data_IF_414007270074
#
_entry.id   IF_414007270074
#
_cell.length_a   1.000
_cell.length_b   1.000
_cell.length_c   1.000
_cell.angle_alpha   90.00
_cell.angle_beta   90.00
_cell.angle_gamma   90.00
#
_symmetry.space_group_name_H-M   'P 1'
#
loop_
_entity.id
_entity.type
_entity.pdbx_description
1 polymer ?
#
# COMPACT_ATOMS: atom_id res chain seq x y z
N UNK A 1 -7.41 -17.09 29.68
CA UNK A 1 -8.36 -16.45 28.99
C UNK A 1 -8.78 -15.22 29.67
N UNK A 2 -9.04 -15.58 31.33
CA UNK A 2 -9.60 -14.27 31.93
C UNK A 2 -8.64 -12.94 31.86
N UNK A 3 -7.43 -13.22 31.69
CA UNK A 3 -6.53 -12.17 32.33
C UNK A 3 -6.55 -11.18 30.61
N UNK A 4 -6.83 -11.52 29.43
CA UNK A 4 -6.74 -10.79 28.53
C UNK A 4 -8.18 -10.41 27.71
N UNK A 5 -9.06 -10.84 28.76
CA UNK A 5 -10.57 -10.33 28.56
C UNK A 5 -10.88 -9.12 29.62
N UNK A 6 -10.29 -9.20 30.68
CA UNK A 6 -9.88 -8.42 31.48
C UNK A 6 -8.76 -7.00 30.87
N UNK A 7 -7.75 -7.04 30.57
CA UNK A 7 -7.14 -5.83 29.93
C UNK A 7 -7.93 -5.88 29.09
N UNK A 8 -8.60 -5.89 27.96
CA UNK A 8 -9.36 -5.59 27.07
C UNK A 8 -10.49 -4.67 27.38
N UNK A 9 -11.28 -5.26 28.27
CA UNK A 9 -12.45 -4.62 29.01
C UNK A 9 -11.81 -3.01 29.70
N UNK A 10 -10.35 -3.23 30.22
CA UNK A 10 -9.86 -2.04 30.48
C UNK A 10 -9.33 -0.86 29.92
N UNK A 11 -8.84 -1.35 28.80
CA UNK A 11 -8.19 -0.75 27.68
C UNK A 11 -9.27 -0.16 27.11
N UNK A 12 -10.47 -0.99 26.64
CA UNK A 12 -12.13 -0.97 25.92
C UNK A 12 -12.49 0.40 26.77
N UNK A 13 -12.64 0.71 28.15
CA UNK A 13 -13.18 1.61 28.68
C UNK A 13 -12.39 3.06 29.14
N UNK A 14 -11.18 2.62 29.10
CA UNK A 14 -10.03 3.92 29.26
C UNK A 14 -10.25 4.99 27.58
N UNK A 15 -10.70 3.95 26.73
CA UNK A 15 -10.81 4.21 25.26
C UNK A 15 -12.27 4.96 25.03
N UNK A 16 -12.98 4.57 25.97
CA UNK A 16 -14.54 5.04 25.74
C UNK A 16 -15.17 6.01 26.44
N UNK A 17 -14.67 6.21 27.50
CA UNK A 17 -14.96 7.05 28.53
C UNK A 17 -14.61 8.96 28.28
N UNK A 18 -13.66 8.72 27.78
CA UNK A 18 -13.22 10.24 26.91
C UNK A 18 -14.28 10.97 25.95
N UNK A 19 -14.54 9.43 24.59
CA UNK A 19 -15.23 9.78 23.98
C UNK A 19 -16.88 9.98 24.07
N UNK A 20 -17.01 9.18 25.11
CA UNK A 20 -18.63 9.52 25.98
C UNK A 20 -19.35 10.99 26.22
N UNK A 21 -17.94 11.52 26.81
CA UNK A 21 -18.36 13.00 27.62
C UNK A 21 -17.81 14.03 26.31
N UNK A 22 -17.23 13.36 24.50
CA UNK A 22 -17.00 14.35 23.66
C UNK A 22 -18.37 14.98 23.13
N UNK A 23 -18.41 16.34 22.98
CA UNK A 23 -19.15 17.36 22.76
C UNK A 23 -20.04 16.58 21.03
N UNK A 24 -20.95 16.31 20.41
CA UNK A 24 -21.75 15.62 19.73
C UNK A 24 -20.78 15.96 18.11
N UNK A 25 -20.21 17.02 17.88
CA UNK A 25 -20.06 17.74 16.82
C UNK A 25 -18.42 16.95 16.72
N UNK A 26 -17.65 16.73 18.23
CA UNK A 26 -16.35 16.14 17.60
C UNK A 26 -16.78 14.85 17.57
N UNK A 27 -17.62 13.97 17.87
CA UNK A 27 -18.00 12.79 17.39
C UNK A 27 -18.35 12.51 16.89
N UNK A 28 -19.09 13.10 15.63
CA UNK A 28 -19.61 13.40 14.36
C UNK A 28 -18.39 13.17 13.37
N UNK A 29 -17.33 14.41 13.95
CA UNK A 29 -15.79 14.33 12.79
C UNK A 29 -15.42 13.63 13.18
N UNK A 30 -14.93 12.90 14.04
CA UNK A 30 -14.09 11.71 14.32
C UNK A 30 -15.21 10.43 13.74
N UNK A 31 -15.84 10.24 13.81
CA UNK A 31 -16.74 9.10 13.12
C UNK A 31 -16.47 9.22 11.60
N UNK A 32 -16.90 10.46 11.10
CA UNK A 32 -16.52 10.79 9.30
C UNK A 32 -15.16 10.09 8.72
N UNK A 33 -14.21 10.93 9.79
CA UNK A 33 -12.91 10.80 9.72
C UNK A 33 -12.42 8.84 9.64
N UNK A 34 -12.60 8.41 10.51
CA UNK A 34 -12.58 7.23 10.87
C UNK A 34 -12.98 6.45 9.75
N UNK A 35 -14.18 6.62 9.52
CA UNK A 35 -14.93 5.83 8.50
C UNK A 35 -14.45 5.85 7.46
N UNK A 36 -13.75 7.37 6.60
CA UNK A 36 -13.34 7.74 5.49
C UNK A 36 -11.77 6.52 5.31
N UNK A 37 -10.76 6.31 6.57
CA UNK A 37 -9.63 5.59 6.86
C UNK A 37 -9.76 4.44 6.82
N UNK A 38 -11.16 3.84 7.06
CA UNK A 38 -11.45 2.19 7.33
C UNK A 38 -11.88 2.38 6.05
N UNK A 39 -12.26 2.93 4.73
CA UNK A 39 -12.65 2.94 4.15
C UNK A 39 -11.43 2.28 2.69
N UNK A 40 -10.71 3.57 3.08
CA UNK A 40 -9.14 3.53 2.43
C UNK A 40 -8.66 2.23 2.71
N UNK A 41 -8.38 1.62 3.86
CA UNK A 41 -8.17 0.48 4.31
C UNK A 41 -8.92 -0.51 3.92
N UNK A 42 -10.16 -0.83 3.67
CA UNK A 42 -10.60 -1.98 2.97
C UNK A 42 -10.41 -1.63 1.49
N UNK A 43 -10.36 -0.90 1.14
CA UNK A 43 -10.38 -0.99 -0.69
C UNK A 43 -9.11 -1.44 -0.62
N UNK A 44 -8.21 -1.09 0.10
CA UNK A 44 -6.75 -1.48 -0.56
C UNK A 44 -6.36 -2.84 -0.37
N UNK A 45 -7.29 -3.71 0.88
CA UNK A 45 -7.26 -4.56 1.57
C UNK A 45 -7.92 -5.57 0.27
N UNK A 46 -8.97 -4.90 -0.67
CA UNK A 46 -9.68 -5.78 -1.43
C UNK A 46 -8.77 -5.41 -2.87
N UNK A 47 -8.15 -4.75 -3.08
CA UNK A 47 -7.23 -4.90 -4.07
C UNK A 47 -6.12 -5.91 -3.96
N UNK A 48 -5.30 -5.55 -2.69
CA UNK A 48 -4.37 -7.02 -2.58
C UNK A 48 -5.03 -8.41 -2.10
N UNK A 49 -5.76 -8.14 -2.27
CA UNK A 49 -6.22 -10.02 -2.01
C UNK A 49 -7.25 -10.36 -3.48
N UNK A 50 -7.41 -9.20 -4.51
CA UNK A 50 -8.76 -9.93 -5.33
C UNK A 50 -8.81 -10.63 -6.28
N UNK A 51 -6.76 -10.40 -6.92
CA UNK A 51 -6.00 -11.33 -7.78
C UNK A 51 -6.40 -12.88 -6.89
N UNK A 52 -6.06 -13.17 -6.03
CA UNK A 52 -6.20 -14.55 -4.88
C UNK A 52 -7.18 -14.93 -5.87
N UNK A 53 -8.81 -14.64 -5.46
CA UNK A 53 -9.99 -14.52 -5.71
C UNK A 53 -10.35 -14.81 -7.17
N UNK A 54 -9.74 -14.14 -7.91
CA UNK A 54 -9.71 -14.08 -9.52
C UNK A 54 -9.07 -15.31 -9.87
N UNK A 55 -7.54 -15.42 -9.30
CA UNK A 55 -6.96 -17.10 -9.72
C UNK A 55 -7.89 -18.17 -9.41
N UNK A 56 -8.83 -18.33 -8.47
CA UNK A 56 -9.43 -19.22 -7.79
C UNK A 56 -10.63 -19.34 -8.86
N UNK A 57 -11.30 -18.09 -9.30
CA UNK A 57 -12.51 -18.06 -10.28
C UNK A 57 -12.31 -18.39 -11.94
N UNK A 58 -11.00 -17.70 -12.37
CA UNK A 58 -10.70 -18.14 -13.62
C UNK A 58 -9.35 -19.16 -14.38
N UNK A 59 -8.90 -19.56 -13.34
CA UNK A 59 -7.21 -20.70 -13.39
C UNK A 59 -8.16 -21.86 -12.90
N UNK A 60 -7.62 -22.97 -13.72
CA UNK A 60 -7.99 -24.10 -13.42
C UNK A 60 -6.82 -24.55 -11.76
N UNK A 61 -7.61 -25.43 -11.31
CA UNK A 61 -7.22 -25.62 -9.91
C UNK A 61 -5.82 -25.88 -9.38
N UNK A 62 -4.58 -26.63 -10.49
CA UNK A 62 -3.26 -26.62 -10.14
C UNK A 62 -3.04 -25.14 -10.12
N UNK A 63 -3.08 -24.21 -11.38
CA UNK A 63 -2.56 -22.85 -11.49
C UNK A 63 -2.92 -22.17 -10.74
N UNK A 64 -4.21 -22.06 -10.16
CA UNK A 64 -4.82 -21.19 -9.19
C UNK A 64 -3.85 -21.68 -7.49
N UNK A 65 -3.27 -23.11 -7.77
CA UNK A 65 -2.68 -23.18 -6.14
C UNK A 65 -1.25 -22.88 -6.87
N UNK A 66 -1.00 -22.95 -8.15
CA UNK A 66 0.33 -22.11 -8.22
C UNK A 66 0.45 -20.57 -8.03
N UNK A 67 -0.32 -20.05 -8.34
CA UNK A 67 -0.97 -18.42 -8.18
C UNK A 67 -0.91 -18.14 -6.86
N UNK A 68 -1.03 -18.96 -6.10
CA UNK A 68 -1.22 -19.12 -4.17
C UNK A 68 -0.28 -19.01 -3.88
N UNK A 69 1.05 -19.63 -3.96
CA UNK A 69 2.46 -19.68 -3.65
C UNK A 69 2.68 -18.12 -3.99
N UNK A 70 3.03 -18.03 -5.84
CA UNK A 70 3.01 -16.57 -5.63
C UNK A 70 2.47 -15.29 -5.13
N UNK A 71 1.37 -15.59 -4.55
CA UNK A 71 0.60 -14.52 -4.17
C UNK A 71 1.53 -14.47 -2.42
N UNK A 72 1.86 -15.47 -1.94
CA UNK A 72 2.69 -15.27 -0.64
C UNK A 72 4.12 -14.62 -1.13
N UNK A 73 4.91 -14.89 -2.18
CA UNK A 73 5.84 -14.16 -2.30
C UNK A 73 5.51 -12.78 -2.53
N UNK A 74 4.81 -12.47 -3.32
CA UNK A 74 4.06 -11.06 -3.06
C UNK A 74 3.54 -10.21 -2.04
N UNK A 75 3.20 -10.98 -1.10
CA UNK A 75 3.01 -10.48 0.42
C UNK A 75 3.85 -10.46 1.05
N UNK A 76 5.02 -11.47 0.91
CA UNK A 76 6.57 -10.92 1.78
C UNK A 76 7.07 -9.70 1.07
N UNK A 77 7.12 -9.32 0.02
CA UNK A 77 7.54 -8.04 -0.92
C UNK A 77 6.56 -6.94 -0.74
N UNK A 78 5.33 -7.33 -0.16
CA UNK A 78 4.72 -6.32 0.12
C UNK A 78 4.45 -6.00 1.75
N UNK A 79 4.94 -6.86 3.12
CA UNK A 79 5.21 -6.24 4.16
C UNK A 79 6.67 -5.94 4.66
N UNK A 80 7.73 -6.61 4.05
CA UNK A 80 8.71 -6.57 4.42
C UNK A 80 9.45 -4.78 4.21
N UNK A 81 8.92 -3.95 3.25
CA UNK A 81 9.12 -2.49 3.42
C UNK A 81 8.36 -1.62 4.60
N UNK A 82 7.73 -2.29 4.75
CA UNK A 82 6.37 -1.67 6.02
C UNK A 82 7.16 -2.22 7.31
N UNK A 83 8.03 -2.67 7.66
CA UNK A 83 8.28 -3.54 8.78
C UNK A 83 9.79 -2.14 8.81
N UNK A 84 10.04 -2.21 7.56
CA UNK A 84 11.70 -1.25 7.92
C UNK A 84 11.22 0.12 7.96
N UNK A 85 9.98 0.85 7.25
CA UNK A 85 9.61 1.85 7.90
C UNK A 85 9.23 2.24 8.91
N UNK A 86 8.30 1.30 9.63
CA UNK A 86 7.96 1.39 10.81
C UNK A 86 9.29 1.85 11.97
N UNK A 87 10.41 1.19 11.56
CA UNK A 87 11.34 1.00 12.40
C UNK A 87 12.07 2.08 12.07
N UNK A 88 12.39 2.38 11.17
CA UNK A 88 12.94 3.69 10.62
C UNK A 88 12.48 4.81 10.98
N UNK A 89 11.08 5.23 11.00
CA UNK A 89 10.24 6.16 11.42
C UNK A 89 10.83 6.81 12.22
N UNK A 90 10.97 6.55 13.73
CA UNK A 90 11.49 7.28 14.50
C UNK A 90 12.84 8.23 14.01
N UNK A 91 13.44 7.25 13.47
CA UNK A 91 14.72 8.69 13.41
C UNK A 91 15.01 9.44 12.13
N UNK A 92 13.93 10.06 11.33
CA UNK A 92 13.20 10.49 10.40
C UNK A 92 12.32 11.74 10.89
N UNK A 93 11.92 11.47 12.49
CA UNK A 93 10.91 12.59 12.85
C UNK A 93 11.40 14.03 13.18
N UNK A 94 12.53 14.28 13.07
CA UNK A 94 13.17 15.34 12.96
C UNK A 94 12.94 16.55 11.93
N UNK A 95 12.73 15.92 10.37
CA UNK A 95 12.80 16.33 9.28
C UNK A 95 11.28 17.27 8.95
N UNK A 96 11.61 18.36 8.37
CA UNK A 96 10.37 18.98 7.65
C UNK A 96 9.89 18.11 7.32
N UNK A 97 8.15 18.30 7.31
CA UNK A 97 7.07 17.19 6.86
C UNK A 97 7.56 16.81 5.53
N UNK A 98 7.68 17.64 4.37
CA UNK A 98 7.86 17.08 2.98
C UNK A 98 8.53 16.57 2.77
N UNK A 99 10.23 16.41 3.35
CA UNK A 99 11.24 15.78 3.24
C UNK A 99 11.19 14.83 3.85
N UNK A 100 10.37 14.51 5.02
CA UNK A 100 10.54 13.06 5.27
C UNK A 100 9.82 12.27 4.75
N UNK A 101 8.33 12.63 4.14
CA UNK A 101 7.48 11.64 2.93
C UNK A 101 8.75 11.37 1.98
N UNK A 102 9.04 12.41 1.13
CA UNK A 102 10.09 11.88 0.34
C UNK A 102 11.53 10.79 0.55
N UNK A 103 11.74 10.89 1.66
CA UNK A 103 12.74 9.72 2.38
C UNK A 103 12.19 8.68 2.40
N UNK A 104 10.81 8.55 3.13
CA UNK A 104 10.25 7.47 3.00
C UNK A 104 9.82 6.63 2.11
N UNK A 105 9.52 7.23 1.24
CA UNK A 105 8.58 6.97 -0.44
C UNK A 105 9.88 6.04 -0.70
N UNK A 106 11.33 7.23 -0.61
CA UNK A 106 12.52 6.49 -1.10
C UNK A 106 12.74 5.23 -0.88
N UNK A 107 12.84 5.34 0.40
CA UNK A 107 13.39 3.65 1.26
C UNK A 107 12.44 2.68 1.24
N UNK A 108 11.13 2.90 0.36
CA UNK A 108 10.31 1.57 0.73
C UNK A 108 10.30 1.22 -1.02
N UNK A 109 10.84 2.42 -1.89
CA UNK A 109 10.73 2.01 -2.90
C UNK A 109 12.42 1.10 -3.62
N UNK A 110 13.43 1.98 -2.91
CA UNK A 110 14.63 1.32 -2.77
C UNK A 110 14.55 -0.36 -2.29
N UNK A 111 13.68 -0.87 -0.89
CA UNK A 111 13.83 -1.94 -0.74
C UNK A 111 12.86 -2.78 -1.18
N UNK A 112 11.55 -2.29 -2.17
CA UNK A 112 11.34 -2.74 -2.96
C UNK A 112 11.99 -3.35 -4.43
N UNK A 113 12.98 -2.45 -4.73
CA UNK A 113 13.78 -2.87 -5.83
C UNK A 113 14.84 -3.92 -5.39
N UNK A 114 15.25 -3.58 -4.30
CA UNK A 114 16.23 -4.75 -3.81
C UNK A 114 15.11 -6.30 -3.63
N UNK A 115 14.19 -6.39 -2.74
CA UNK A 115 13.49 -7.50 -2.83
C UNK A 115 13.36 -8.16 -4.21
N UNK A 116 12.72 -7.71 -5.01
CA UNK A 116 12.59 -7.78 -6.73
C UNK A 116 13.98 -8.45 -7.30
N UNK A 117 14.96 -7.53 -7.27
CA UNK A 117 16.40 -7.88 -7.81
C UNK A 117 16.73 -9.40 -6.89
N UNK A 118 16.81 -9.47 -4.99
CA UNK A 118 16.98 -10.94 -4.86
C UNK A 118 16.15 -11.58 -5.24
N UNK A 119 15.01 -11.65 -5.58
CA UNK A 119 14.35 -12.87 -5.94
C UNK A 119 14.36 -12.93 -7.50
N UNK A 120 15.02 -12.16 -8.30
CA UNK A 120 15.49 -12.37 -9.86
C UNK A 120 16.60 -13.17 -9.75
N UNK A 121 17.33 -12.72 -8.92
CA UNK A 121 18.91 -13.51 -8.68
C UNK A 121 18.87 -14.98 -8.25
N UNK A 122 17.69 -15.20 -6.97
CA UNK A 122 17.67 -16.75 -6.61
C UNK A 122 16.75 -17.14 -6.62
N UNK A 123 15.64 -17.03 -7.88
CA UNK A 123 14.44 -17.17 -7.79
C UNK A 123 14.32 -19.00 -7.50
N UNK A 124 14.72 -19.88 -7.77
CA UNK A 124 15.02 -21.24 -7.45
C UNK A 124 14.95 -21.59 -5.68
N UNK A 125 15.70 -20.88 -4.97
CA UNK A 125 15.90 -20.67 -3.66
C UNK A 125 14.22 -20.23 -3.08
N UNK A 126 13.93 -19.27 -3.47
CA UNK A 126 12.68 -18.31 -3.40
C UNK A 126 11.43 -18.97 -3.51
N UNK A 127 11.29 -20.01 -4.23
CA UNK A 127 10.67 -20.78 -4.52
C UNK A 127 10.36 -21.93 -3.61
N UNK A 128 11.23 -22.34 -3.37
CA UNK A 128 11.67 -23.49 -2.35
C UNK A 128 11.45 -23.48 -1.22
N UNK A 129 11.76 -22.41 -0.85
CA UNK A 129 11.52 -21.98 0.53
C UNK A 129 10.13 -21.69 0.94
N UNK A 130 9.46 -21.15 -0.20
CA UNK A 130 8.36 -20.67 0.45
C UNK A 130 7.17 -21.82 0.00
N UNK A 131 7.32 -22.40 -1.39
CA UNK A 131 6.43 -23.91 -1.74
C UNK A 131 7.10 -24.97 -1.70
N UNK A 132 7.99 -25.31 -1.54
CA UNK A 132 9.15 -26.13 -2.16
C UNK A 132 8.89 -26.69 -3.46
N UNK A 133 9.88 -27.70 -3.93
CA UNK A 133 9.87 -28.49 -5.44
C UNK A 133 8.80 -28.44 -6.14
N UNK A 134 7.84 -29.10 -5.69
CA UNK A 134 6.50 -29.07 -6.55
C UNK A 134 6.09 -27.63 -7.37
N UNK A 135 6.77 -26.10 -6.61
CA UNK A 135 6.19 -24.91 -7.19
C UNK A 135 7.67 -24.84 -8.15
N UNK A 136 7.92 -25.66 -8.91
CA UNK A 136 9.42 -25.28 -9.77
C UNK A 136 8.92 -24.42 -10.80
N UNK A 137 7.91 -24.54 -11.22
CA UNK A 137 7.30 -23.91 -12.64
C UNK A 137 6.88 -22.64 -12.44
N UNK A 138 7.22 -22.07 -11.08
CA UNK A 138 7.18 -20.67 -10.65
C UNK A 138 8.61 -19.89 -11.39
N UNK A 139 9.42 -20.45 -10.97
CA UNK A 139 10.50 -19.60 -11.17
C UNK A 139 10.41 -18.41 -12.01
N UNK A 140 10.59 -19.10 -13.39
CA UNK A 140 10.37 -17.85 -14.51
C UNK A 140 9.87 -16.68 -14.29
N UNK A 141 8.74 -16.82 -13.59
CA UNK A 141 7.44 -15.42 -12.72
C UNK A 141 7.82 -15.20 -11.72
N UNK A 142 8.47 -15.49 -10.77
CA UNK A 142 8.65 -15.39 -9.52
C UNK A 142 8.75 -14.22 -9.16
N UNK A 143 9.68 -13.10 -10.08
CA UNK A 143 10.42 -11.73 -10.06
C UNK A 143 8.79 -11.30 -10.59
N UNK A 144 7.84 -11.76 -10.65
CA UNK A 144 6.67 -10.69 -11.39
C UNK A 144 5.92 -10.23 -9.71
N UNK A 145 5.76 -11.84 -8.98
CA UNK A 145 5.29 -11.34 -7.75
C UNK A 145 5.86 -10.49 -6.91
N UNK A 146 7.10 -10.48 -6.56
CA UNK A 146 7.78 -9.63 -5.69
C UNK A 146 7.79 -8.77 -6.73
N UNK A 147 7.71 -7.96 -7.59
CA UNK A 147 6.88 -6.71 -8.20
C UNK A 147 5.66 -6.19 -8.11
N UNK A 148 4.58 -7.12 -7.94
CA UNK A 148 3.38 -6.69 -6.80
C UNK A 148 3.52 -6.18 -5.98
N UNK A 149 4.24 -7.20 -5.10
CA UNK A 149 4.14 -7.07 -3.31
C UNK A 149 4.64 -5.50 -3.76
N UNK A 150 6.22 -4.93 -4.25
CA UNK A 150 6.35 -3.74 -4.33
C UNK A 150 6.25 -2.71 -4.55
N UNK A 151 5.08 -2.83 -5.59
CA UNK A 151 4.49 -1.77 -6.47
C UNK A 151 3.14 -1.67 -5.48
N UNK A 152 2.41 -2.40 -4.83
CA UNK A 152 1.41 -2.29 -3.90
C UNK A 152 1.90 -1.87 -2.25
N UNK A 153 3.20 -1.88 -1.94
CA UNK A 153 3.72 -1.73 -0.60
C UNK A 153 3.96 0.11 -1.01
N UNK A 154 4.32 0.63 -2.33
CA UNK A 154 4.53 1.98 -2.30
C UNK A 154 3.57 2.16 -2.89
N UNK A 155 2.55 1.84 -3.70
CA UNK A 155 0.54 2.37 -3.67
C UNK A 155 0.33 2.55 -2.10
N UNK A 156 0.12 2.03 -0.89
CA UNK A 156 -0.27 2.17 0.48
C UNK A 156 0.94 2.93 0.97
N UNK A 157 2.04 3.20 1.06
CA UNK A 157 2.61 4.62 1.47
C UNK A 157 1.94 5.29 1.24
N UNK A 158 2.09 5.48 -0.67
CA UNK A 158 1.36 6.99 -1.11
C UNK A 158 -0.13 7.40 -0.30
N UNK A 159 -0.85 6.12 -0.39
CA UNK A 159 -2.75 6.03 0.26
C UNK A 159 -2.41 6.75 1.44
N UNK A 160 -1.58 6.08 2.74
CA UNK A 160 -1.37 6.72 4.10
C UNK A 160 -1.11 7.96 4.00
N UNK A 161 0.05 8.76 3.07
CA UNK A 161 0.02 10.05 3.10
C UNK A 161 -1.24 11.05 2.88
N UNK A 162 -2.12 10.61 1.93
CA UNK A 162 -3.25 11.10 0.93
C UNK A 162 -4.69 10.96 2.02
N UNK A 163 -4.74 9.47 3.25
CA UNK A 163 -5.66 9.37 4.03
C UNK A 163 -5.17 10.58 5.19
N UNK A 164 -3.98 11.01 5.69
CA UNK A 164 -3.78 11.49 6.59
C UNK A 164 -3.65 13.51 5.89
N UNK A 165 -3.81 13.69 4.74
CA UNK A 165 -4.54 15.00 4.58
C UNK A 165 -6.17 14.93 4.11
N UNK A 166 -7.02 13.76 4.58
CA UNK A 166 -8.47 13.52 3.88
C UNK A 166 -8.94 13.81 2.16
N UNK A 167 -7.91 13.28 1.30
CA UNK A 167 -8.09 13.47 -0.06
C UNK A 167 -8.95 11.78 -0.29
N UNK A 168 -10.26 12.28 -0.29
CA UNK A 168 -11.43 11.14 -0.60
C UNK A 168 -10.75 10.76 -2.07
N UNK A 169 -10.43 11.50 -2.91
CA UNK A 169 -9.35 11.16 -4.43
C UNK A 169 -8.89 9.59 -4.38
N UNK A 170 -7.94 10.05 -3.66
CA UNK A 170 -6.98 8.74 -2.97
C UNK A 170 -7.81 7.17 -3.12
N UNK A 171 -8.86 7.13 -2.35
CA UNK A 171 -9.98 6.34 -2.24
C UNK A 171 -10.73 5.37 -3.92
N UNK A 172 -10.92 6.75 -4.36
CA UNK A 172 -11.33 6.39 -5.48
C UNK A 172 -10.33 5.82 -6.64
N UNK A 173 -9.49 6.21 -6.31
CA UNK A 173 -8.04 5.52 -7.53
C UNK A 173 -7.78 4.03 -6.95
N UNK A 174 -7.79 3.76 -5.84
CA UNK A 174 -7.82 2.30 -5.74
C UNK A 174 -8.88 1.50 -5.99
N UNK A 175 -9.99 1.94 -5.81
CA UNK A 175 -11.02 1.26 -6.62
C UNK A 175 -11.24 1.34 -7.71
N UNK A 176 -10.99 2.39 -8.58
CA UNK A 176 -10.02 2.29 -9.69
C UNK A 176 -9.22 1.37 -10.46
N UNK A 177 -8.36 1.05 -9.66
CA UNK A 177 -7.20 0.14 -10.24
C UNK A 177 -7.45 -1.34 -9.23
N UNK A 178 -8.61 -1.34 -8.93
CA UNK A 178 -8.98 -2.92 -8.76
C UNK A 178 -9.90 -3.22 -9.82
N UNK A 179 -10.89 -2.12 -10.03
CA UNK A 179 -11.99 -2.72 -10.82
C UNK A 179 -10.76 -2.65 -12.75
N UNK A 180 -9.74 -2.22 -12.64
CA UNK A 180 -8.63 -2.23 -13.73
C UNK A 180 -8.51 -3.63 -13.93
N UNK A 181 -7.49 -4.21 -12.34
CA UNK A 181 -7.16 -5.62 -12.30
C UNK A 181 -8.12 -6.25 -12.97
N UNK A 182 -9.51 -6.64 -12.34
CA UNK A 182 -10.53 -7.06 -12.81
C UNK A 182 -10.72 -7.09 -14.26
N UNK A 183 -10.89 -6.26 -14.63
CA UNK A 183 -10.86 -5.70 -16.54
C UNK A 183 -9.82 -6.29 -16.94
N UNK A 184 -8.82 -6.40 -17.11
CA UNK A 184 -7.37 -6.93 -17.26
C UNK A 184 -7.62 -8.88 -17.46
N UNK A 185 -7.87 -9.13 -15.90
CA UNK A 185 -7.51 -10.11 -16.00
C UNK A 185 -8.98 -11.19 -16.60
N UNK A 186 -9.76 -10.63 -16.71
CA UNK A 186 -11.32 -11.24 -17.40
C UNK A 186 -11.38 -10.80 -18.63
N UNK A 187 -10.80 -9.81 -19.28
CA UNK A 187 -11.50 -9.56 -20.90
C UNK A 187 -9.68 -9.35 -21.70
N UNK A 188 -8.63 -8.76 -20.86
CA UNK A 188 -7.53 -8.74 -21.37
C UNK A 188 -6.16 -9.63 -21.69
N UNK A 189 -6.00 -9.87 -20.37
CA UNK A 189 -4.70 -10.84 -20.42
C UNK A 189 -5.14 -12.28 -20.74
N UNK A 190 -4.25 -13.34 -21.03
CA UNK A 190 -4.47 -14.71 -21.17
C UNK A 190 -5.22 -14.91 -19.73
N UNK A 191 -5.75 -16.54 -19.68
CA UNK A 191 -6.16 -16.93 -18.04
C UNK A 191 -5.09 -18.28 -18.05
N UNK A 192 -3.60 -17.61 -17.70
CA UNK A 192 -2.64 -18.01 -17.21
C UNK A 192 -2.16 -17.55 -15.91
N UNK A 193 -1.34 -17.78 -14.89
CA UNK A 193 -0.42 -17.59 -13.66
C UNK A 193 -0.10 -16.56 -14.11
N UNK A 194 0.58 -16.49 -14.89
CA UNK A 194 1.46 -14.96 -15.72
C UNK A 194 0.47 -13.67 -16.11
N UNK A 195 -0.57 -13.87 -16.89
CA UNK A 195 -1.81 -13.50 -17.43
C UNK A 195 -2.32 -12.20 -16.11
N UNK A 196 -2.40 -13.39 -14.83
CA UNK A 196 -3.26 -12.57 -14.21
C UNK A 196 -2.40 -11.86 -13.28
N UNK A 197 -1.26 -12.60 -12.66
CA UNK A 197 -0.11 -11.99 -12.25
C UNK A 197 0.21 -10.23 -12.82
N UNK A 198 0.53 -10.03 -14.10
CA UNK A 198 0.62 -8.94 -15.14
C UNK A 198 -0.59 -7.97 -15.08
N UNK A 199 -1.69 -8.80 -14.71
CA UNK A 199 -2.84 -7.38 -14.24
C UNK A 199 -2.75 -7.39 -13.40
N UNK A 200 -2.19 -8.18 -11.70
CA UNK A 200 -2.17 -7.17 -10.69
C UNK A 200 -0.84 -6.43 -10.74
N UNK A 201 -0.08 -6.83 -11.00
CA UNK A 201 1.47 -5.78 -11.45
C UNK A 201 0.64 -4.49 -12.30
N UNK A 202 0.37 -4.45 -13.24
CA UNK A 202 -0.39 -3.62 -14.34
C UNK A 202 -1.26 -2.37 -13.15
N UNK A 203 -2.05 -2.60 -12.64
CA UNK A 203 -2.85 -2.06 -12.06
C UNK A 203 -2.38 -1.56 -10.82
N UNK A 204 -1.04 -2.45 -10.04
CA UNK A 204 -0.65 -2.11 -8.94
C UNK A 204 0.16 -0.65 -9.67
N UNK A 205 1.31 -1.03 -10.50
CA UNK A 205 2.22 0.36 -10.97
C UNK A 205 1.48 1.73 -11.34
N UNK A 206 -0.05 0.95 -11.97
CA UNK A 206 -1.50 2.12 -12.67
C UNK A 206 -1.36 3.38 -11.25
N UNK A 207 -1.80 2.60 -9.92
CA UNK A 207 -2.10 3.60 -8.72
C UNK A 207 -0.87 3.75 -8.07
N UNK A 208 0.55 3.25 -8.44
CA UNK A 208 1.60 3.66 -7.59
C UNK A 208 1.85 5.16 -8.51
N UNK A 209 2.01 5.01 -9.70
CA UNK A 209 2.42 6.17 -10.66
C UNK A 209 1.57 7.31 -10.55
N UNK A 210 -0.19 6.84 -10.40
CA UNK A 210 -0.89 8.00 -10.33
C UNK A 210 -0.64 8.90 -8.65
N UNK A 211 -0.60 7.83 -8.08
CA UNK A 211 -0.21 8.33 -6.50
C UNK A 211 0.81 9.58 -6.89
N UNK A 212 1.97 8.30 -7.21
CA UNK A 212 3.06 9.65 -7.12
C UNK A 212 3.13 10.74 -8.04
N UNK A 213 2.62 10.83 -9.37
CA UNK A 213 2.34 12.46 -9.68
C UNK A 213 1.33 13.20 -9.05
N UNK A 214 0.11 12.87 -8.52
CA UNK A 214 -0.30 13.81 -7.64
C UNK A 214 -0.06 14.44 -6.95
N UNK A 215 1.28 13.43 -5.85
CA UNK A 215 2.14 13.57 -4.40
C UNK A 215 3.43 14.92 -5.44
N UNK A 216 3.67 14.74 -6.21
CA UNK A 216 4.80 15.72 -6.90
C UNK A 216 4.29 16.55 -7.43
N UNK A 217 3.00 16.68 -7.87
CA UNK A 217 2.23 18.26 -7.86
C UNK A 217 2.25 18.76 -6.32
N UNK A 218 1.59 18.45 -5.49
CA UNK A 218 1.55 18.71 -4.43
C UNK A 218 2.58 19.11 -3.26
N UNK A 219 3.67 18.80 -3.89
CA UNK A 219 5.02 19.51 -3.02
C UNK A 219 5.48 20.40 -4.01
N UNK A 220 5.15 20.30 -5.19
CA UNK A 220 5.61 21.47 -5.57
C UNK A 220 4.96 23.12 -5.75
N UNK A 221 3.59 22.84 -5.44
CA UNK A 221 2.60 23.65 -5.67
C UNK A 221 2.94 24.21 -3.88
N UNK A 222 3.43 23.54 -2.86
CA UNK A 222 3.62 23.97 -1.44
C UNK A 222 5.02 24.65 -1.26
N UNK A 223 6.26 24.00 -1.90
CA UNK A 223 7.23 25.07 -2.36
C UNK A 223 7.50 26.18 -2.93
N UNK A 224 5.76 26.64 -3.51
CA UNK A 224 5.77 27.85 -4.95
C UNK A 224 5.11 28.62 -3.68
N UNK A 225 4.23 28.41 -3.03
CA UNK A 225 3.71 28.99 -2.08
C UNK A 225 4.30 29.93 -0.85
N UNK A 226 5.56 28.91 -0.32
CA UNK A 226 6.31 29.34 0.25
C UNK A 226 7.55 30.46 -0.07
N UNK A 227 7.85 30.58 -0.95
CA UNK A 227 8.64 30.99 -2.32
C UNK A 227 7.73 32.77 -2.66
N UNK A 228 6.46 32.33 -2.94
CA UNK A 228 6.02 33.79 -2.70
C UNK A 228 5.63 34.32 -1.30
N UNK A 229 5.50 33.90 -0.45
CA UNK A 229 5.61 34.59 0.95
C UNK A 229 6.73 35.15 1.36
N UNK A 230 7.91 34.27 1.04
CA UNK A 230 8.23 34.92 1.35
C UNK A 230 9.40 36.31 0.69
N UNK A 231 8.73 36.44 -0.36
CA UNK A 231 9.35 37.79 -1.63
C UNK A 231 7.98 38.82 -1.10
N UNK A 232 6.75 38.26 -0.30
CA UNK A 232 5.47 39.29 -0.07
C UNK A 232 5.85 39.87 1.16
N UNK A 233 6.38 39.08 1.89
CA UNK A 233 7.31 39.76 2.94
C UNK A 233 8.41 41.03 3.19
N UNK A 234 8.84 41.11 1.89
CA UNK A 234 10.15 42.36 1.97
C UNK A 234 9.41 43.39 1.01
N UNK A 235 8.26 43.77 1.69
CA UNK A 235 7.75 45.10 1.26
C UNK A 235 8.63 46.11 1.98
N UNK A 236 8.35 47.12 1.42
CA UNK A 236 9.57 48.52 1.64
C UNK A 236 9.28 49.16 3.33
N UNK A 237 9.74 48.64 4.17
CA UNK A 237 9.57 49.74 5.39
C UNK A 237 10.76 50.31 5.72
N UNK A 238 10.90 51.83 4.87
CA UNK A 238 11.52 53.08 5.47
C UNK A 238 10.62 53.85 6.35
#
# INVERSE_FOLDING_TARGET
>A
LTLGTALGAILGRACVTPLARAPRARLEHFFSESAHATHALLALFVLTNIDVLLARALLPADQAGLYGVGAVIAKIAFWLPQFVSVVAFPHFADSRRGRATVVSLLAVAALGCAVVGATALVPDLVVSFVGGAAYASLVPVTWIFAAIGAAFALAQALLLTRVAQDDRRAVVAVWAAAALLVCLATFVMPRTVEGLALSALTAGLVLTVVGLVVTARQLRREGYSVTTAARSGQGPGA
#
